data_IF_347032595022
#
_entry.id   IF_347032595022
#
_cell.length_a   1.000
_cell.length_b   1.000
_cell.length_c   1.000
_cell.angle_alpha   90.00
_cell.angle_beta   90.00
_cell.angle_gamma   90.00
#
_symmetry.space_group_name_H-M   'P 1'
#
loop_
_entity.id
_entity.type
_entity.pdbx_description
1 polymer ?
#
# COMPACT_ATOMS: atom_id res chain seq x y z
N UNK A 1 -17.96 -66.08 -15.83
CA UNK A 1 -16.60 -65.94 -15.19
C UNK A 1 -15.81 -65.16 -15.67
N UNK A 2 -15.13 -64.33 -14.58
CA UNK A 2 -14.37 -63.05 -15.27
C UNK A 2 -13.12 -63.34 -15.77
N UNK A 3 -12.96 -62.25 -16.34
CA UNK A 3 -11.35 -61.60 -16.99
C UNK A 3 -11.69 -60.15 -17.68
N UNK A 4 -10.96 -58.94 -16.31
CA UNK A 4 -11.11 -57.55 -17.00
C UNK A 4 -9.46 -58.21 -17.49
N UNK A 5 -9.17 -56.81 -18.83
CA UNK A 5 -7.41 -56.87 -19.06
C UNK A 5 -7.57 -55.67 -19.21
N UNK A 6 -7.09 -54.92 -18.55
CA UNK A 6 -6.83 -53.25 -19.74
C UNK A 6 -5.51 -54.18 -20.00
N UNK A 7 -4.94 -53.20 -21.24
CA UNK A 7 -3.80 -52.37 -21.58
C UNK A 7 -4.45 -51.20 -22.04
N UNK A 8 -3.39 -50.14 -22.51
CA UNK A 8 -1.91 -49.57 -22.28
C UNK A 8 -1.51 -48.24 -22.34
N UNK A 9 -1.04 -47.37 -21.79
CA UNK A 9 -0.78 -45.95 -22.05
C UNK A 9 0.41 -46.19 -22.84
N UNK A 10 -0.05 -45.59 -24.32
CA UNK A 10 1.70 -45.16 -24.99
C UNK A 10 1.41 -43.96 -25.70
N UNK A 11 2.43 -43.53 -26.14
CA UNK A 11 3.19 -42.18 -25.91
C UNK A 11 2.47 -40.92 -26.64
N UNK A 12 2.85 -39.42 -26.12
CA UNK A 12 2.47 -37.98 -27.52
C UNK A 12 4.10 -37.95 -27.19
N UNK A 13 4.20 -38.08 -28.47
CA UNK A 13 5.34 -37.68 -29.07
C UNK A 13 5.05 -37.18 -30.89
N UNK A 14 4.81 -35.89 -31.15
CA UNK A 14 4.80 -35.65 -32.62
C UNK A 14 5.03 -34.03 -32.76
N UNK A 15 5.46 -33.86 -33.13
CA UNK A 15 6.27 -32.38 -33.93
C UNK A 15 5.49 -31.76 -34.63
N UNK A 16 4.86 -30.77 -34.64
CA UNK A 16 4.71 -29.82 -35.87
C UNK A 16 5.28 -28.30 -36.33
N UNK A 17 6.45 -28.64 -36.55
CA UNK A 17 6.76 -26.90 -36.68
C UNK A 17 6.09 -26.34 -37.81
N UNK A 18 5.51 -25.13 -37.56
CA UNK A 18 4.91 -23.47 -37.85
C UNK A 18 5.61 -23.97 -39.36
N UNK A 19 4.87 -24.04 -40.41
CA UNK A 19 5.87 -23.56 -42.06
C UNK A 19 5.80 -21.86 -42.14
N UNK A 20 7.32 -21.36 -42.68
CA UNK A 20 7.69 -20.19 -42.83
C UNK A 20 6.45 -19.84 -43.60
N UNK A 21 5.99 -20.46 -44.56
CA UNK A 21 5.43 -19.59 -45.63
C UNK A 21 4.17 -19.51 -45.36
N UNK A 22 3.43 -19.72 -44.55
CA UNK A 22 2.00 -20.21 -43.54
C UNK A 22 2.30 -18.58 -42.27
N UNK A 23 3.41 -18.17 -41.79
CA UNK A 23 3.33 -16.56 -41.11
C UNK A 23 3.71 -15.66 -42.33
N UNK A 24 4.45 -16.07 -43.30
CA UNK A 24 4.54 -15.03 -44.08
C UNK A 24 3.34 -14.23 -45.20
N UNK A 25 2.04 -15.27 -45.42
CA UNK A 25 1.12 -14.81 -45.98
C UNK A 25 0.11 -14.14 -44.68
N UNK A 26 -0.16 -14.46 -43.52
CA UNK A 26 -0.74 -13.83 -42.87
C UNK A 26 -0.16 -12.69 -41.98
N UNK A 27 1.34 -11.96 -42.70
CA UNK A 27 2.03 -10.99 -42.29
C UNK A 27 1.40 -10.01 -43.84
N UNK A 28 1.31 -10.15 -44.72
CA UNK A 28 1.00 -9.32 -46.26
C UNK A 28 -0.60 -9.40 -45.85
N UNK A 29 -1.62 -10.31 -45.24
CA UNK A 29 -3.10 -9.88 -45.17
C UNK A 29 -3.53 -8.73 -43.90
N UNK A 30 -2.00 -8.16 -43.28
CA UNK A 30 -2.34 -7.29 -41.81
C UNK A 30 -1.89 -6.17 -42.60
N UNK A 31 -1.25 -6.01 -43.55
CA UNK A 31 -1.00 -4.54 -44.35
C UNK A 31 -1.53 -3.44 -45.09
N UNK A 32 -2.99 -3.71 -45.13
CA UNK A 32 -4.18 -3.23 -45.75
C UNK A 32 -4.55 -2.27 -44.46
N UNK A 33 -4.01 -1.15 -43.45
CA UNK A 33 -4.29 -0.23 -42.56
C UNK A 33 -3.55 0.89 -42.82
N UNK A 34 -4.07 2.03 -43.61
CA UNK A 34 -3.79 3.78 -43.22
C UNK A 34 -3.12 4.24 -42.04
N UNK A 35 -2.63 5.27 -41.66
CA UNK A 35 -1.58 5.43 -40.54
C UNK A 35 -2.62 6.36 -39.64
N UNK A 36 -2.39 6.02 -38.58
CA UNK A 36 -2.61 6.92 -37.21
C UNK A 36 -2.61 7.00 -36.00
N UNK A 37 -0.85 7.25 -35.73
CA UNK A 37 -0.32 6.87 -34.50
C UNK A 37 -0.74 5.96 -33.66
N UNK A 38 0.21 4.95 -33.27
CA UNK A 38 0.71 3.61 -32.20
C UNK A 38 1.90 3.74 -32.27
N UNK A 39 2.58 4.53 -30.79
CA UNK A 39 3.97 3.62 -30.99
C UNK A 39 4.33 2.25 -30.88
N UNK A 40 4.88 1.66 -31.17
CA UNK A 40 5.82 0.71 -31.15
C UNK A 40 4.95 -0.70 -30.95
N UNK A 41 3.68 -1.30 -31.43
CA UNK A 41 3.72 -2.51 -31.23
C UNK A 41 4.68 -3.19 -32.05
N UNK A 42 5.68 -2.96 -32.01
CA UNK A 42 7.30 -4.16 -32.55
C UNK A 42 7.98 -4.45 -31.25
N UNK A 43 7.74 -3.46 -30.57
CA UNK A 43 7.81 -3.52 -29.06
C UNK A 43 7.62 -4.60 -28.44
N UNK A 44 6.02 -5.31 -28.54
CA UNK A 44 5.34 -5.37 -27.70
C UNK A 44 5.31 -6.98 -28.24
N UNK A 45 5.28 -7.42 -29.70
CA UNK A 45 5.69 -8.47 -30.24
C UNK A 45 6.68 -9.35 -30.03
N UNK A 46 7.58 -8.23 -29.99
CA UNK A 46 9.01 -8.82 -29.65
C UNK A 46 9.40 -9.50 -27.96
N UNK A 47 8.54 -8.79 -27.21
CA UNK A 47 8.72 -9.04 -25.93
C UNK A 47 7.97 -10.42 -25.03
N UNK A 48 6.77 -11.02 -26.58
CA UNK A 48 6.33 -12.82 -26.22
C UNK A 48 7.10 -13.26 -27.63
N UNK A 49 7.92 -13.10 -27.84
CA UNK A 49 8.64 -13.91 -28.41
C UNK A 49 10.05 -14.83 -27.73
N UNK A 50 9.70 -16.12 -26.74
CA UNK A 50 10.26 -15.99 -25.88
C UNK A 50 11.11 -16.81 -26.45
N UNK A 51 12.63 -16.08 -26.09
CA UNK A 51 13.69 -17.31 -26.41
C UNK A 51 13.79 -18.16 -26.02
N UNK A 52 13.99 -19.84 -26.03
CA UNK A 52 13.86 -20.62 -26.01
C UNK A 52 15.64 -21.03 -24.61
N UNK A 53 15.82 -20.18 -24.15
CA UNK A 53 17.28 -19.79 -23.40
C UNK A 53 17.29 -20.44 -22.20
N UNK A 54 17.65 -21.79 -22.29
CA UNK A 54 18.23 -22.69 -21.33
C UNK A 54 18.98 -22.28 -20.13
N UNK A 55 19.49 -20.98 -20.29
CA UNK A 55 20.52 -20.24 -19.28
C UNK A 55 19.35 -19.56 -17.80
N UNK A 56 19.88 -19.80 -16.62
CA UNK A 56 18.85 -19.28 -15.82
C UNK A 56 19.51 -17.78 -15.44
N UNK A 57 20.45 -17.55 -16.04
CA UNK A 57 21.13 -15.75 -15.52
C UNK A 57 20.56 -15.30 -16.65
N UNK A 58 20.04 -15.65 -17.79
CA UNK A 58 19.25 -14.34 -19.08
C UNK A 58 17.85 -14.78 -18.29
N UNK A 59 17.37 -15.73 -18.06
CA UNK A 59 15.44 -15.65 -17.43
C UNK A 59 15.52 -14.59 -15.67
N UNK A 60 16.70 -14.45 -15.24
CA UNK A 60 16.89 -13.70 -14.14
C UNK A 60 16.61 -12.39 -14.51
N UNK A 61 17.42 -11.72 -15.73
CA UNK A 61 17.56 -10.42 -16.32
C UNK A 61 15.70 -10.13 -17.28
N UNK A 62 15.69 -11.25 -17.81
CA UNK A 62 14.33 -11.13 -18.31
C UNK A 62 13.19 -10.87 -17.12
N UNK A 63 13.24 -11.71 -16.34
CA UNK A 63 12.05 -11.63 -15.03
C UNK A 63 12.29 -10.08 -14.92
N UNK A 64 13.43 -9.80 -14.58
CA UNK A 64 14.05 -8.34 -13.25
C UNK A 64 13.04 -7.57 -14.44
N UNK A 65 13.23 -7.50 -15.70
CA UNK A 65 12.61 -6.35 -16.75
C UNK A 65 11.12 -6.57 -16.68
N UNK A 66 10.35 -7.92 -16.87
CA UNK A 66 9.06 -7.67 -16.65
C UNK A 66 8.37 -7.52 -15.37
N UNK A 67 9.57 -7.36 -14.10
CA UNK A 67 8.92 -6.95 -12.95
C UNK A 67 9.22 -5.66 -12.42
N UNK A 68 9.56 -4.98 -13.20
CA UNK A 68 10.29 -3.13 -13.48
C UNK A 68 8.80 -3.18 -14.32
N UNK A 69 8.50 -3.26 -15.68
CA UNK A 69 7.24 -2.86 -16.03
C UNK A 69 6.15 -2.93 -15.47
N UNK A 70 5.49 -4.13 -14.58
CA UNK A 70 4.94 -4.66 -13.87
C UNK A 70 4.70 -3.45 -12.42
N UNK A 71 6.15 -3.38 -12.21
CA UNK A 71 5.73 -2.35 -11.02
C UNK A 71 5.63 -0.81 -11.42
N UNK A 72 5.90 -0.18 -12.89
CA UNK A 72 5.14 1.22 -13.28
C UNK A 72 3.85 0.55 -14.21
N UNK A 73 2.94 -0.36 -14.19
CA UNK A 73 2.07 -0.78 -14.46
C UNK A 73 1.38 -0.20 -13.10
N UNK A 74 1.67 -0.99 -11.69
CA UNK A 74 0.98 -0.50 -10.43
C UNK A 74 0.96 0.64 -10.29
N UNK A 75 1.90 1.50 -10.58
CA UNK A 75 1.98 2.95 -10.51
C UNK A 75 0.67 3.63 -10.74
N UNK A 76 0.76 3.28 -12.16
CA UNK A 76 -0.08 3.77 -13.23
C UNK A 76 -1.59 3.66 -12.73
N UNK A 77 -1.80 2.38 -12.69
CA UNK A 77 -3.43 1.53 -12.42
C UNK A 77 -3.52 2.62 -10.68
N UNK A 78 -2.63 2.69 -9.61
CA UNK A 78 -3.12 3.53 -8.76
C UNK A 78 -3.22 5.33 -9.38
N UNK A 79 -2.64 5.56 -9.94
CA UNK A 79 -3.02 7.08 -10.64
C UNK A 79 -4.48 6.76 -11.13
N UNK A 80 -5.04 6.14 -11.82
CA UNK A 80 -5.91 6.07 -12.78
C UNK A 80 -7.25 5.80 -11.71
N UNK A 81 -7.13 5.05 -9.98
CA UNK A 81 -7.56 5.01 -8.97
C UNK A 81 -8.16 6.06 -8.54
N UNK A 82 -7.06 6.86 -8.29
CA UNK A 82 -6.93 8.61 -8.17
C UNK A 82 -8.04 9.54 -9.07
N UNK A 83 -7.76 9.47 -9.99
CA UNK A 83 -8.57 9.64 -10.79
C UNK A 83 -9.78 9.62 -11.48
N UNK A 84 -10.56 8.39 -11.10
CA UNK A 84 -11.75 8.05 -11.25
C UNK A 84 -12.30 8.41 -10.02
N UNK A 85 -11.80 8.36 -8.93
CA UNK A 85 -12.42 9.08 -7.61
C UNK A 85 -12.70 10.11 -7.70
N UNK A 86 -11.35 11.46 -8.53
CA UNK A 86 -12.25 12.76 -8.57
C UNK A 86 -12.99 12.91 -9.89
N UNK A 87 -13.29 11.97 -10.65
CA UNK A 87 -14.00 12.40 -11.52
C UNK A 87 -15.92 12.00 -11.23
N UNK A 88 -15.66 10.91 -10.44
CA UNK A 88 -17.20 10.52 -9.53
C UNK A 88 -17.21 11.42 -8.76
N UNK A 89 -16.32 12.28 -7.77
CA UNK A 89 -16.88 13.22 -7.18
C UNK A 89 -17.14 14.52 -7.78
N UNK A 90 -16.55 15.00 -8.97
CA UNK A 90 -17.24 16.16 -9.90
C UNK A 90 -18.67 15.75 -10.85
N UNK A 91 -18.59 14.69 -10.83
CA UNK A 91 -19.58 14.41 -11.40
C UNK A 91 -21.16 14.36 -10.19
N UNK A 92 -20.90 13.50 -9.27
CA UNK A 92 -21.56 13.63 -7.67
C UNK A 92 -22.14 15.63 -7.79
N UNK A 93 -21.33 16.32 -7.52
CA UNK A 93 -21.11 17.89 -7.20
C UNK A 93 -22.02 18.22 -8.27
N UNK A 94 -21.83 18.01 -9.54
CA UNK A 94 -22.20 18.94 -10.23
C UNK A 94 -24.07 18.15 -10.59
N UNK A 95 -24.12 17.64 -10.21
CA UNK A 95 -25.32 17.04 -10.64
C UNK A 95 -26.09 16.94 -9.63
N UNK A 96 -25.97 17.25 -8.15
CA UNK A 96 -26.51 17.14 -7.13
C UNK A 96 -26.62 17.85 -6.36
N UNK A 97 -26.63 19.48 -6.85
CA UNK A 97 -26.67 20.67 -6.02
C UNK A 97 -27.42 21.00 -4.57
N UNK A 98 -28.59 20.02 -4.74
CA UNK A 98 -30.06 20.11 -4.16
C UNK A 98 -29.66 18.86 -2.65
N UNK A 99 -28.54 18.16 -2.38
CA UNK A 99 -28.37 16.73 -1.60
C UNK A 99 -27.86 17.69 -0.23
N UNK A 100 -28.19 16.86 0.82
CA UNK A 100 -27.03 17.41 2.06
C UNK A 100 -25.66 16.62 1.51
N UNK A 101 -24.38 17.25 2.26
CA UNK A 101 -23.39 16.62 2.21
C UNK A 101 -23.32 14.89 2.67
N UNK A 102 -24.56 14.93 4.08
CA UNK A 102 -23.99 13.20 4.52
C UNK A 102 -24.85 12.08 3.23
N UNK A 103 -25.84 12.69 2.21
CA UNK A 103 -26.27 12.22 1.07
C UNK A 103 -25.06 12.39 -0.20
N UNK A 104 -24.43 13.46 -0.17
CA UNK A 104 -23.64 12.81 -1.42
C UNK A 104 -22.28 11.99 -1.00
N UNK A 105 -22.10 11.99 0.05
CA UNK A 105 -20.91 11.03 0.88
C UNK A 105 -21.81 9.58 0.53
N UNK A 106 -22.83 9.09 0.73
CA UNK A 106 -23.45 8.12 0.53
C UNK A 106 -23.63 7.49 -0.94
N UNK A 107 -24.25 8.74 -1.05
CA UNK A 107 -23.81 8.39 -3.47
C UNK A 107 -22.89 8.59 -4.06
N UNK A 108 -21.48 8.90 -3.36
CA UNK A 108 -20.32 8.77 -3.83
C UNK A 108 -19.70 7.04 -2.98
N UNK A 109 -20.02 7.10 -2.04
CA UNK A 109 -19.32 5.75 -2.27
C UNK A 109 -20.16 4.70 -2.70
N UNK A 110 -21.40 4.95 -3.09
CA UNK A 110 -22.19 4.18 -3.42
C UNK A 110 -21.53 3.89 -5.16
N UNK A 111 -21.34 4.43 -5.67
CA UNK A 111 -21.05 4.99 -6.95
C UNK A 111 -19.28 3.90 -7.40
N UNK A 112 -18.30 5.07 -6.06
CA UNK A 112 -16.93 4.44 -6.18
C UNK A 112 -17.09 2.70 -5.58
N UNK A 113 -18.00 2.11 -5.20
CA UNK A 113 -18.53 0.73 -4.85
C UNK A 113 -18.14 -0.08 -6.43
N UNK A 114 -19.34 0.73 -6.91
CA UNK A 114 -19.82 -0.31 -8.21
C UNK A 114 -18.54 -0.44 -9.51
N UNK A 115 -17.74 1.15 -9.14
CA UNK A 115 -16.72 1.53 -10.02
C UNK A 115 -15.23 0.13 -9.23
N UNK A 116 -15.24 -0.05 -8.22
CA UNK A 116 -14.30 -1.11 -7.86
C UNK A 116 -14.68 -2.24 -8.19
N UNK A 117 -15.76 -2.63 -8.26
CA UNK A 117 -16.49 -4.29 -8.16
C UNK A 117 -16.29 -4.29 -9.58
N UNK A 118 -16.28 -3.79 -10.88
CA UNK A 118 -15.15 -3.67 -12.06
C UNK A 118 -14.06 -4.02 -12.28
N UNK A 119 -12.99 -3.81 -11.51
CA UNK A 119 -11.89 -3.88 -11.46
C UNK A 119 -11.58 -5.38 -11.20
N UNK A 120 -10.52 -5.67 -12.20
CA UNK A 120 -9.68 -7.03 -12.29
C UNK A 120 -9.06 -7.72 -10.86
N UNK A 121 -8.83 -7.40 -9.59
CA UNK A 121 -8.31 -7.22 -8.68
C UNK A 121 -9.37 -6.70 -7.36
N UNK A 122 -8.97 -6.98 -6.04
CA UNK A 122 -9.56 -6.80 -4.89
C UNK A 122 -9.55 -5.60 -4.57
N UNK A 123 -10.81 -4.88 -3.73
CA UNK A 123 -11.04 -3.41 -3.03
C UNK A 123 -10.07 -3.71 -2.48
N UNK A 124 -9.33 -4.33 -1.08
CA UNK A 124 -8.09 -4.08 -1.04
C UNK A 124 -6.52 -3.74 -1.76
N UNK A 125 -6.46 -4.39 -2.90
CA UNK A 125 -5.41 -4.27 -4.01
C UNK A 125 -5.31 -2.52 -4.74
N UNK A 126 -6.69 -2.22 -4.79
CA UNK A 126 -7.23 -1.05 -5.37
C UNK A 126 -6.90 0.07 -3.92
N UNK A 127 -6.87 -0.33 -3.26
CA UNK A 127 -6.91 0.71 -1.84
C UNK A 127 -5.24 0.83 -1.65
N UNK A 128 -4.45 -0.19 -2.04
CA UNK A 128 -3.07 -0.04 -1.74
C UNK A 128 -2.52 0.56 -2.99
N UNK A 129 -2.79 -0.09 -3.81
CA UNK A 129 -2.74 1.09 -5.47
C UNK A 129 -2.45 2.16 -5.15
N UNK A 130 -4.23 3.15 -4.96
CA UNK A 130 -3.88 4.13 -4.68
C UNK A 130 -3.48 4.95 -3.43
N UNK A 131 -3.15 3.96 -2.36
CA UNK A 131 -2.24 4.97 -0.69
C UNK A 131 -0.92 5.01 -1.43
N UNK A 132 -0.12 4.04 -2.12
CA UNK A 132 0.88 4.62 -2.74
C UNK A 132 1.39 5.49 -3.96
N UNK A 133 0.38 5.23 -4.95
CA UNK A 133 0.20 6.64 -5.97
C UNK A 133 -0.05 7.66 -4.72
N UNK A 134 -0.77 8.11 -3.88
CA UNK A 134 -1.47 9.21 -3.26
C UNK A 134 0.21 9.59 -2.66
N UNK A 135 1.00 8.60 -1.48
CA UNK A 135 2.20 9.33 -1.08
C UNK A 135 3.47 9.38 -2.27
N UNK A 136 2.99 9.01 -3.14
CA UNK A 136 4.23 10.04 -4.41
C UNK A 136 3.51 11.30 -4.97
N UNK A 137 2.13 11.06 -5.29
CA UNK A 137 1.35 12.11 -5.56
C UNK A 137 2.33 13.39 -4.41
N UNK A 138 1.93 12.91 -3.10
CA UNK A 138 2.26 14.48 -1.79
C UNK A 138 3.72 14.43 -1.77
N UNK A 139 4.51 13.84 -2.43
CA UNK A 139 6.23 13.99 -2.14
C UNK A 139 6.47 13.53 -0.91
N UNK A 140 5.70 12.31 -0.15
CA UNK A 140 6.27 12.02 0.75
C UNK A 140 7.07 10.77 0.82
N UNK A 141 6.84 10.14 -0.39
CA UNK A 141 8.09 9.33 -1.20
C UNK A 141 8.49 9.71 -2.77
N UNK A 142 9.41 9.01 -3.06
CA UNK A 142 10.04 9.80 -4.39
C UNK A 142 10.00 8.25 -5.14
N UNK A 143 9.33 8.08 -6.71
CA UNK A 143 9.54 6.73 -7.21
C UNK A 143 10.67 5.95 -7.02
N UNK A 144 11.84 6.46 -7.16
CA UNK A 144 12.90 5.94 -7.13
C UNK A 144 13.59 5.16 -5.16
N UNK A 145 12.99 5.19 -4.48
CA UNK A 145 12.77 5.09 -3.32
C UNK A 145 11.71 3.88 -2.71
N UNK A 146 11.00 3.49 -3.72
CA UNK A 146 10.30 2.46 -3.71
C UNK A 146 10.81 1.26 -3.80
N UNK A 147 10.16 0.19 -2.60
CA UNK A 147 10.09 -1.28 -3.18
C UNK A 147 10.05 -1.82 -4.37
N UNK A 148 10.61 -2.53 -4.88
CA UNK A 148 9.71 -3.31 -6.31
C UNK A 148 8.66 -3.92 -6.11
N UNK A 149 8.07 -4.12 -5.02
CA UNK A 149 6.52 -4.88 -4.90
C UNK A 149 5.54 -3.64 -3.85
N UNK A 150 4.75 -3.47 -4.68
CA UNK A 150 3.80 -2.46 -4.38
C UNK A 150 3.13 -2.32 -2.91
N UNK A 151 2.91 -4.32 -2.64
CA UNK A 151 2.18 -4.14 -1.15
C UNK A 151 3.40 -3.79 0.01
N UNK A 152 4.75 -3.81 -0.76
CA UNK A 152 5.63 -3.30 0.12
C UNK A 152 6.05 -1.85 0.43
N UNK A 153 5.42 -1.35 -0.76
CA UNK A 153 5.76 0.22 -1.21
C UNK A 153 4.57 0.22 0.12
N UNK A 154 3.35 -0.48 -0.10
CA UNK A 154 2.23 0.36 0.78
C UNK A 154 2.94 -0.13 2.35
N UNK A 155 3.39 -0.81 2.68
CA UNK A 155 3.82 -0.74 4.08
C UNK A 155 4.10 0.04 4.50
N UNK A 156 4.97 1.34 3.67
CA UNK A 156 5.95 2.44 4.06
C UNK A 156 4.98 3.58 4.29
N UNK A 157 3.83 3.31 3.36
CA UNK A 157 2.64 4.50 3.10
C UNK A 157 1.69 4.50 4.75
N UNK A 158 2.18 3.64 5.46
CA UNK A 158 1.56 3.47 6.61
C UNK A 158 2.40 4.09 8.11
N UNK A 159 3.81 4.14 7.61
CA UNK A 159 4.71 5.29 8.05
C UNK A 159 3.51 6.53 8.50
N UNK A 160 4.19 6.97 9.97
CA UNK A 160 4.17 8.45 9.82
C UNK A 160 5.55 9.17 9.28
N UNK A 161 5.29 10.65 9.11
CA UNK A 161 6.49 11.20 8.41
C UNK A 161 7.98 10.81 9.26
N UNK A 162 7.64 10.59 11.01
CA UNK A 162 8.98 10.67 11.31
C UNK A 162 9.41 9.43 11.56
N UNK A 163 8.79 8.29 11.17
CA UNK A 163 8.99 6.73 11.14
C UNK A 163 9.35 6.73 9.75
N UNK A 164 9.34 7.42 8.75
CA UNK A 164 9.73 7.57 7.73
C UNK A 164 10.99 7.80 7.30
N UNK A 165 11.01 8.57 8.18
CA UNK A 165 12.71 9.40 8.35
C UNK A 165 13.47 8.58 8.91
N UNK A 166 13.22 7.70 10.12
CA UNK A 166 13.84 6.95 10.46
C UNK A 166 14.20 5.62 9.72
N UNK A 167 13.16 5.48 8.67
CA UNK A 167 12.73 4.30 7.94
C UNK A 167 14.29 4.60 6.80
N UNK A 168 14.35 5.84 6.26
CA UNK A 168 15.41 6.37 5.63
C UNK A 168 16.83 5.74 6.08
N UNK A 169 16.97 6.49 7.30
CA UNK A 169 18.14 6.69 7.89
C UNK A 169 18.66 4.67 8.04
N UNK A 170 17.70 4.21 8.44
CA UNK A 170 18.12 2.85 8.37
C UNK A 170 17.97 1.96 6.85
N UNK A 171 18.04 2.64 5.56
CA UNK A 171 17.90 2.16 3.97
C UNK A 171 16.70 1.14 4.06
N UNK A 172 15.84 1.28 4.83
CA UNK A 172 14.80 0.23 4.65
C UNK A 172 13.34 1.52 3.61
N UNK A 173 13.66 2.52 3.43
CA UNK A 173 13.34 3.32 2.05
C UNK A 173 13.86 3.11 0.86
N UNK A 174 14.13 1.83 0.11
CA UNK A 174 14.78 1.98 -0.78
C UNK A 174 14.54 0.81 -1.84
N UNK A 175 14.60 0.19 -2.83
CA UNK A 175 14.05 -0.45 -3.79
C UNK A 175 14.58 -2.30 -3.58
N UNK A 176 15.33 -2.15 -2.82
CA UNK A 176 16.62 -3.77 -2.26
C UNK A 176 15.30 -3.97 -0.81
N UNK A 177 14.38 -3.09 -0.49
CA UNK A 177 13.76 -3.13 1.07
C UNK A 177 12.86 -4.76 0.91
N UNK A 178 13.41 -5.54 1.68
CA UNK A 178 12.44 -6.77 2.07
C UNK A 178 11.58 -6.30 2.60
N UNK A 179 10.09 -6.71 2.59
CA UNK A 179 9.00 -6.62 3.24
C UNK A 179 9.39 -7.17 4.88
N UNK A 180 9.95 -8.41 5.24
CA UNK A 180 10.53 -8.85 6.43
C UNK A 180 11.18 -7.83 7.24
N UNK A 181 11.65 -6.90 6.44
CA UNK A 181 13.21 -5.60 7.13
C UNK A 181 11.89 -4.69 7.51
N UNK A 182 10.94 -4.86 7.00
CA UNK A 182 9.82 -3.46 6.84
C UNK A 182 9.03 -3.58 8.32
N UNK A 183 8.56 -4.98 8.21
CA UNK A 183 7.78 -5.75 9.49
C UNK A 183 8.48 -5.26 10.64
N UNK A 184 9.29 -6.33 10.89
CA UNK A 184 10.48 -6.21 12.04
C UNK A 184 10.91 -4.45 12.35
N UNK A 185 11.04 -3.72 11.46
CA UNK A 185 11.03 -2.71 11.64
C UNK A 185 9.45 -1.63 12.48
N UNK A 186 8.44 -2.03 12.28
CA UNK A 186 7.19 -1.68 12.48
C UNK A 186 7.16 -2.27 13.87
N UNK A 187 7.26 -4.06 13.60
CA UNK A 187 7.38 -4.48 15.38
C UNK A 187 7.98 -3.35 16.39
N UNK A 188 9.50 -3.45 16.38
CA UNK A 188 10.05 -2.61 17.20
C UNK A 188 10.01 -1.61 17.05
N UNK A 189 9.44 -0.73 16.26
CA UNK A 189 8.23 0.68 16.62
C UNK A 189 7.44 0.45 17.86
N UNK A 190 6.48 -0.15 17.68
CA UNK A 190 4.99 -0.52 18.27
C UNK A 190 5.55 -1.07 19.63
N UNK A 191 6.88 -1.90 19.52
CA UNK A 191 7.37 -2.26 21.28
C UNK A 191 7.82 -1.01 21.28
N UNK A 192 8.88 -0.45 21.14
CA UNK A 192 9.63 1.12 21.87
C UNK A 192 8.21 1.78 22.49
N UNK A 193 7.04 2.35 21.34
CA UNK A 193 6.06 2.51 22.28
C UNK A 193 5.11 1.96 23.26
N UNK A 194 4.63 0.62 23.08
CA UNK A 194 4.11 0.53 24.38
C UNK A 194 5.15 0.51 25.70
N UNK A 195 6.47 0.32 25.03
CA UNK A 195 7.36 0.37 26.34
C UNK A 195 7.35 1.78 27.25
N UNK A 196 7.63 2.88 26.23
CA UNK A 196 7.33 4.50 26.52
C UNK A 196 5.80 4.64 27.19
N UNK A 197 4.48 3.95 27.47
CA UNK A 197 3.61 3.85 27.12
C UNK A 197 3.58 4.02 28.79
N UNK A 198 4.03 2.42 29.20
CA UNK A 198 4.18 1.98 30.72
C UNK A 198 4.69 2.45 31.51
N UNK A 199 6.04 3.28 30.27
CA UNK A 199 6.84 4.13 31.92
C UNK A 199 5.89 5.51 31.96
N UNK A 200 5.28 5.87 31.10
CA UNK A 200 4.47 7.13 31.66
C UNK A 200 3.74 6.68 32.57
N UNK A 201 2.87 5.68 32.47
CA UNK A 201 1.58 5.44 33.37
C UNK A 201 2.12 5.01 34.68
N UNK A 202 3.17 4.45 34.77
CA UNK A 202 4.20 4.25 36.06
C UNK A 202 4.56 5.55 36.47
N UNK A 203 5.08 6.76 35.56
CA UNK A 203 5.68 7.85 36.68
C UNK A 203 4.37 8.83 36.92
N UNK A 204 3.22 8.38 36.15
CA UNK A 204 1.92 9.26 36.64
C UNK A 204 1.51 8.69 37.86
N UNK A 205 1.71 7.23 38.32
CA UNK A 205 0.78 6.85 39.14
C UNK A 205 2.16 7.21 40.32
N UNK A 206 3.21 7.39 40.45
CA UNK A 206 4.02 7.61 41.33
C UNK A 206 3.72 8.99 41.83
N UNK A 207 3.93 10.20 40.97
CA UNK A 207 3.58 11.37 41.17
C UNK A 207 2.20 11.42 41.84
N UNK A 208 0.72 10.96 41.61
CA UNK A 208 -0.27 10.97 42.31
C UNK A 208 -0.20 10.52 43.22
N UNK A 209 0.67 8.78 43.87
CA UNK A 209 1.06 8.90 45.11
C UNK A 209 1.83 9.65 46.03
N UNK A 210 3.09 10.56 45.77
CA UNK A 210 3.50 11.19 45.95
C UNK A 210 2.75 12.78 46.42
N UNK A 211 1.71 13.03 45.76
CA UNK A 211 0.26 14.53 45.86
C UNK A 211 -0.51 13.58 47.21
N UNK A 212 -0.88 12.36 46.75
CA UNK A 212 -1.52 12.18 48.25
C UNK A 212 -1.09 12.07 49.68
N UNK A 213 0.93 12.04 49.42
CA UNK A 213 1.70 11.76 50.62
C UNK A 213 1.69 13.36 50.68
N UNK A 214 1.65 14.16 49.89
CA UNK A 214 2.17 15.51 50.54
C UNK A 214 0.71 15.94 50.89
N UNK A 215 -0.51 15.71 50.47
CA UNK A 215 -1.25 16.05 50.64
C UNK A 215 -1.51 15.89 52.34
N UNK A 216 -1.46 14.78 52.89
CA UNK A 216 -1.75 13.94 53.94
C UNK A 216 -0.90 14.67 54.88
N UNK A 217 0.16 14.93 54.97
CA UNK A 217 1.10 15.64 55.44
C UNK A 217 0.56 16.88 55.80
N UNK A 218 0.59 17.72 54.67
CA UNK A 218 0.18 19.15 54.62
C UNK A 218 -1.27 19.37 55.49
N UNK A 219 -1.87 18.17 55.97
CA UNK A 219 -3.76 18.17 56.57
C UNK A 219 -3.20 17.60 58.18
N UNK A 220 -1.78 17.17 58.23
CA UNK A 220 -1.31 17.00 59.96
C UNK A 220 -0.80 17.96 60.27
N UNK A 221 -0.22 19.07 59.40
CA UNK A 221 0.76 20.00 59.56
C UNK A 221 -0.45 21.28 60.03
N UNK A 222 -1.51 21.29 59.10
CA UNK A 222 -2.47 22.15 59.38
C UNK A 222 -3.61 21.80 60.25
N UNK A 223 -3.21 20.28 60.76
CA UNK A 223 -4.04 20.51 62.38
C UNK A 223 -3.35 20.77 63.35
N UNK A 224 -1.86 20.49 63.03
CA UNK A 224 -0.65 21.31 63.87
C UNK A 224 -0.85 22.36 64.29
N UNK A 225 -0.79 22.87 62.93
CA UNK A 225 -0.89 24.46 63.11
C UNK A 225 -2.24 25.18 63.79
N UNK A 226 -3.59 24.30 63.42
CA UNK A 226 -4.98 24.78 63.32
C UNK A 226 -5.46 24.51 64.93
N UNK A 227 -4.32 24.06 66.10
CA UNK A 227 -4.00 24.44 67.91
C UNK A 227 -3.86 25.59 67.83
N UNK A 228 -3.63 26.93 66.30
CA UNK A 228 -3.66 28.08 66.49
C UNK A 228 -4.85 28.26 65.59
N UNK A 229 -5.63 29.01 65.97
CA UNK A 229 -6.57 29.45 64.56
C UNK A 229 -6.05 29.82 63.43
N UNK A 230 -6.91 29.92 62.42
CA UNK A 230 -6.64 30.17 61.10
C UNK A 230 -6.18 31.67 60.43
N UNK A 231 -4.78 32.01 59.59
CA UNK A 231 -4.38 32.97 59.59
C UNK A 231 -5.17 33.52 57.80
N UNK A 232 -5.74 33.77 57.43
CA UNK A 232 -5.62 34.07 55.50
C UNK A 232 -6.48 33.79 54.81
N UNK A 233 -7.72 34.58 54.97
CA UNK A 233 -8.29 34.74 53.48
C UNK A 233 -7.95 34.64 52.48
N UNK A 234 -8.07 33.96 51.68
CA UNK A 234 -7.90 34.16 50.22
C UNK A 234 -8.96 34.42 49.32
N UNK A 235 -9.10 35.43 48.84
CA UNK A 235 -10.21 36.15 48.44
C UNK A 235 -10.24 35.71 46.65
N UNK A 236 -11.77 35.06 45.94
CA UNK A 236 -11.33 34.88 44.57
C UNK A 236 -11.13 35.91 43.45
N UNK A 237 -10.23 35.78 42.83
CA UNK A 237 -10.17 36.64 42.25
C UNK A 237 -11.19 36.36 41.16
N UNK A 238 -11.21 37.52 40.69
CA UNK A 238 -12.56 37.61 39.33
C UNK A 238 -11.88 37.92 38.16
#
# INVERSE_FOLDING_TARGET
MAVRRTPSVAPINERRGLDPAQIRRTIEQAIDYEPGANPDLRGEVLAIAAFETSNPEHLAVEIGTLWTRAQEAFLTIGNRIIKARVLIEERIRGNNSHLTPAERRAQMNAEWRVFLDRLPFSVQIASQLECVARALADGKLIPAELPSNYSVAYQLTTLTDAELDAARKEGLVSPRAKRDAIINFKKRLRQARTDRETELVQRRQRIVAEMERMRRELLEIERELGGRAPVGDVRPVS
#
